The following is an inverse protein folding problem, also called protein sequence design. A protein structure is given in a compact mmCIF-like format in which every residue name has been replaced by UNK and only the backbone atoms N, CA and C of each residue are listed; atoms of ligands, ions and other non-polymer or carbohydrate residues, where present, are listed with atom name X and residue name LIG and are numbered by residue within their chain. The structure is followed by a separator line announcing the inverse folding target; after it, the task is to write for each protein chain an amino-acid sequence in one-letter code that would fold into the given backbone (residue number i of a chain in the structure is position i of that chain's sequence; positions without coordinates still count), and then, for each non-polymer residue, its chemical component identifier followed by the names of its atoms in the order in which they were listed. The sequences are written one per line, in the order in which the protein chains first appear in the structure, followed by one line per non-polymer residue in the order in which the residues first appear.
data_IF_731660125559
#
_entry.id   IF_731660125559
#
_cell.length_a   1.000
_cell.length_b   1.000
_cell.length_c   1.000
_cell.angle_alpha   90.00
_cell.angle_beta   90.00
_cell.angle_gamma   90.00
#
_symmetry.space_group_name_H-M   'P 1'
#
loop_
_entity.id
_entity.type
_entity.pdbx_description
1 polymer ?
#
# COMPACT_ATOMS: atom_id res chain seq x y z
N UNK A 1 -13.08 -14.68 27.21
CA UNK A 1 -11.93 -15.08 25.55
C UNK A 1 -11.43 -14.33 24.67
N UNK A 2 -10.37 -14.79 24.15
CA UNK A 2 -9.29 -13.66 23.98
C UNK A 2 -9.39 -14.09 21.92
N UNK A 3 -10.29 -13.21 21.50
CA UNK A 3 -10.83 -13.77 20.33
C UNK A 3 -9.28 -12.84 19.80
N UNK A 4 -8.65 -13.61 19.13
CA UNK A 4 -7.28 -13.05 18.01
C UNK A 4 -8.35 -12.19 16.75
N UNK A 5 -8.65 -10.90 16.39
CA UNK A 5 -8.67 -10.36 15.81
C UNK A 5 -8.75 -10.93 14.63
N UNK A 6 -8.07 -11.34 14.10
CA UNK A 6 -7.72 -12.08 12.99
C UNK A 6 -7.83 -13.64 13.13
N UNK A 7 -8.48 -14.24 11.65
CA UNK A 7 -8.35 -15.82 11.44
C UNK A 7 -7.25 -16.36 11.50
N UNK A 8 -7.37 -18.41 12.20
CA UNK A 8 -6.56 -18.95 12.25
C UNK A 8 -5.67 -19.46 11.04
N UNK A 9 -7.01 -19.64 10.19
CA UNK A 9 -6.20 -19.99 8.91
C UNK A 9 -5.36 -19.26 8.20
N UNK A 10 -4.41 -19.51 8.14
CA UNK A 10 -2.90 -18.72 7.51
C UNK A 10 -3.46 -17.42 6.12
N UNK A 11 -4.60 -18.76 5.77
CA UNK A 11 -4.26 -17.82 3.65
C UNK A 11 -5.53 -16.35 4.21
N UNK A 12 -6.67 -17.39 5.15
CA UNK A 12 -7.91 -15.72 5.60
C UNK A 12 -7.08 -14.90 6.34
N UNK A 13 -5.97 -15.50 7.03
CA UNK A 13 -5.34 -14.36 7.72
C UNK A 13 -4.55 -13.26 7.03
N UNK A 14 -3.87 -13.81 5.78
CA UNK A 14 -3.01 -13.15 4.64
C UNK A 14 -4.09 -12.50 4.12
N UNK A 15 -5.27 -12.42 3.46
CA UNK A 15 -6.29 -11.71 3.19
C UNK A 15 -7.08 -10.73 4.08
N UNK A 16 -6.62 -10.98 5.73
CA UNK A 16 -7.38 -10.28 6.76
C UNK A 16 -6.41 -9.05 6.78
N UNK A 17 -5.09 -9.22 6.62
CA UNK A 17 -4.01 -8.89 6.79
C UNK A 17 -3.77 -7.46 5.51
N UNK A 18 -3.91 -8.12 4.09
CA UNK A 18 -4.30 -7.39 2.68
C UNK A 18 -5.40 -6.70 3.12
N UNK A 19 -6.80 -6.80 3.13
CA UNK A 19 -7.59 -5.75 3.13
C UNK A 19 -7.21 -4.61 4.26
N UNK A 20 -6.81 -4.61 5.43
CA UNK A 20 -6.08 -3.68 6.32
C UNK A 20 -4.72 -2.84 5.43
N UNK A 21 -4.50 -3.75 4.66
CA UNK A 21 -3.29 -3.28 4.48
C UNK A 21 -3.19 -2.27 2.95
N UNK A 22 -4.54 -2.77 1.86
CA UNK A 22 -5.01 -2.14 0.80
C UNK A 22 -5.75 -0.66 1.49
N UNK A 23 -6.47 -0.63 2.42
CA UNK A 23 -7.21 0.80 2.93
C UNK A 23 -5.74 1.88 3.56
N UNK A 24 -4.59 1.17 4.17
CA UNK A 24 -3.85 1.85 4.67
C UNK A 24 -2.50 2.19 3.37
N UNK A 25 -2.43 1.37 2.26
CA UNK A 25 -1.87 2.06 1.19
C UNK A 25 -2.57 3.30 0.03
N UNK A 26 -4.13 2.52 0.35
CA UNK A 26 -5.18 4.26 -0.08
C UNK A 26 -4.92 5.40 0.40
N UNK A 27 -4.86 5.39 1.71
CA UNK A 27 -4.38 6.23 2.55
C UNK A 27 -3.07 7.34 2.25
N UNK A 28 -1.97 6.21 2.38
CA UNK A 28 -0.56 6.81 2.28
C UNK A 28 -0.61 7.29 1.30
N UNK A 29 -1.05 7.12 -0.50
CA UNK A 29 -0.96 7.30 -1.68
C UNK A 29 -1.56 8.75 -1.53
N UNK A 30 -3.05 8.54 -1.06
CA UNK A 30 -4.04 10.21 -1.26
C UNK A 30 -3.25 11.27 -0.10
N UNK A 31 -2.51 10.73 1.02
CA UNK A 31 -1.86 12.16 1.53
C UNK A 31 -0.68 12.32 0.85
N UNK A 32 -0.04 11.47 0.14
CA UNK A 32 1.12 12.24 -0.49
C UNK A 32 0.78 12.90 -1.53
N UNK A 33 -0.18 12.26 -2.55
CA UNK A 33 -0.80 13.29 -3.80
C UNK A 33 -1.34 14.38 -3.25
N UNK A 34 -2.29 14.20 -2.13
CA UNK A 34 -2.43 15.68 -1.86
C UNK A 34 -1.40 17.08 -1.39
N UNK A 35 -0.56 16.25 -0.91
CA UNK A 35 0.81 17.08 -0.22
C UNK A 35 1.54 17.50 -1.44
N UNK A 36 2.02 16.25 -2.20
CA UNK A 36 2.77 16.84 -3.54
C UNK A 36 1.58 17.36 -4.56
N UNK A 37 0.54 17.61 -4.74
CA UNK A 37 0.01 17.84 -6.05
C UNK A 37 -0.82 18.95 -5.80
N UNK A 38 -1.19 19.13 -4.62
CA UNK A 38 -2.22 20.43 -4.17
C UNK A 38 -3.70 20.19 -4.72
N UNK A 39 -4.25 18.85 -5.35
CA UNK A 39 -5.30 18.39 -5.88
C UNK A 39 -5.32 17.43 -5.28
N UNK A 40 -6.67 16.72 -5.55
CA UNK A 40 -7.01 15.12 -6.13
C UNK A 40 -6.53 14.56 -7.38
N UNK A 41 -6.19 13.40 -7.27
CA UNK A 41 -5.56 12.62 -8.79
C UNK A 41 -5.94 11.13 -8.32
N UNK A 42 -7.49 11.02 -8.61
CA UNK A 42 -7.84 9.62 -8.66
C UNK A 42 -7.14 8.20 -9.54
N UNK A 43 -7.03 9.11 -10.62
CA UNK A 43 -5.97 8.40 -11.87
C UNK A 43 -4.53 7.90 -11.76
N UNK A 44 -3.84 9.03 -10.97
CA UNK A 44 -2.56 8.75 -10.06
C UNK A 44 -2.59 7.30 -8.66
N UNK A 45 -3.61 7.95 -7.91
CA UNK A 45 -3.64 6.71 -6.85
C UNK A 45 -4.18 5.50 -7.47
N UNK A 46 -4.98 5.12 -8.26
CA UNK A 46 -5.14 4.09 -8.77
C UNK A 46 -4.41 3.36 -9.59
N UNK A 47 -3.09 3.75 -10.09
CA UNK A 47 -1.91 3.41 -10.50
C UNK A 47 -1.04 2.93 -9.44
N UNK A 48 -0.88 4.06 -8.14
CA UNK A 48 0.38 3.42 -7.02
C UNK A 48 -0.37 2.42 -6.44
N UNK A 49 -1.65 2.13 -6.52
CA UNK A 49 -2.44 1.09 -5.59
C UNK A 49 -2.84 -0.23 -6.77
N UNK A 50 -2.46 -0.17 -7.80
CA UNK A 50 -2.97 -1.32 -9.14
C UNK A 50 -2.01 -2.77 -9.05
N UNK A 51 -2.47 -3.74 -8.83
CA UNK A 51 -1.54 -5.26 -8.79
C UNK A 51 -0.28 -5.38 -9.67
N UNK A 52 -0.59 -4.29 -10.94
CA UNK A 52 0.37 -4.49 -11.98
C UNK A 52 1.59 -3.22 -11.57
N UNK A 53 1.39 -2.27 -10.61
CA UNK A 53 2.38 -1.80 -9.55
C UNK A 53 3.31 -2.20 -8.70
N UNK A 54 2.01 -3.11 -7.77
CA UNK A 54 2.38 -3.70 -6.90
C UNK A 54 3.41 -5.35 -7.33
N UNK A 55 3.24 -5.87 -8.35
CA UNK A 55 3.96 -6.86 -8.87
C UNK A 55 5.90 -6.98 -8.56
N UNK A 56 6.08 -5.24 -8.97
CA UNK A 56 7.19 -4.96 -8.65
C UNK A 56 7.90 -4.95 -7.30
N UNK A 57 6.70 -5.28 -6.37
CA UNK A 57 7.52 -5.81 -4.80
C UNK A 57 6.77 -7.29 -4.40
N UNK A 58 6.56 -7.76 -5.22
CA UNK A 58 5.97 -9.33 -5.23
C UNK A 58 4.69 -9.57 -5.33
N UNK A 59 4.11 -10.47 -4.69
CA UNK A 59 2.47 -10.98 -4.80
C UNK A 59 2.00 -9.76 -4.29
N UNK A 60 1.07 -9.11 -4.76
CA UNK A 60 0.24 -7.86 -4.21
C UNK A 60 -0.32 -7.84 -3.11
N UNK A 61 -0.81 -9.13 -3.00
CA UNK A 61 -1.96 -9.58 -1.85
C UNK A 61 -0.97 -9.53 -0.57
N UNK A 62 0.44 -10.05 -0.96
CA UNK A 62 1.20 -10.20 0.46
C UNK A 62 1.94 -9.19 0.15
N UNK A 63 2.24 -8.30 -0.45
CA UNK A 63 2.71 -6.72 -0.38
C UNK A 63 1.56 -5.96 0.58
N UNK A 64 0.37 -6.05 0.62
CA UNK A 64 -0.31 -5.62 1.16
C UNK A 64 -0.65 -6.09 2.34
N UNK A 65 -0.39 -7.33 2.60
CA UNK A 65 -0.61 -8.09 4.29
C UNK A 65 0.77 -6.90 4.85
N UNK A 66 1.83 -7.22 3.96
CA UNK A 66 2.87 -6.61 5.03
C UNK A 66 2.50 -5.49 5.23
N UNK A 67 1.73 -4.03 4.67
CA UNK A 67 1.82 -3.21 5.12
C UNK A 67 0.62 -3.49 6.31
N UNK A 68 -0.60 -4.42 6.31
CA UNK A 68 -0.96 -4.25 7.27
C UNK A 68 -0.75 -5.41 8.88
N UNK A 69 0.47 -5.71 8.33
CA UNK A 69 0.71 -6.34 9.45
C UNK A 69 1.86 -4.99 10.31
N UNK A 70 2.37 -4.28 9.44
CA UNK A 70 3.90 -3.34 9.95
C UNK A 70 2.03 -2.22 10.88
N UNK A 71 1.28 -1.61 10.32
CA UNK A 71 0.41 -1.23 10.56
C UNK A 71 0.13 -1.85 11.99
N UNK A 72 -0.40 -3.00 12.10
CA UNK A 72 -1.32 -3.12 13.45
C UNK A 72 0.36 -3.42 14.31
N UNK A 73 1.21 -3.74 14.32
CA UNK A 73 2.54 -3.86 15.33
C UNK A 73 2.97 -2.33 15.16
N UNK A 74 3.20 -1.99 14.85
CA UNK A 74 3.76 -0.47 14.74
C UNK A 74 2.83 0.73 14.47
N UNK A 75 1.91 0.36 14.22
CA UNK A 75 0.98 2.20 13.53
C UNK A 75 1.08 2.51 12.41
N UNK A 76 0.21 3.23 12.14
CA UNK A 76 0.04 4.44 11.05
C UNK A 76 0.94 4.61 10.37
N UNK A 77 2.13 5.27 11.35
CA UNK A 77 3.13 6.08 11.19
C UNK A 77 3.94 5.24 10.41
N UNK A 78 4.47 4.17 11.03
CA UNK A 78 5.25 3.07 10.24
C UNK A 78 4.97 2.62 9.01
N UNK A 79 3.69 2.10 9.09
CA UNK A 79 3.31 1.54 7.87
C UNK A 79 3.08 3.24 6.71
N UNK A 80 2.35 3.87 7.01
CA UNK A 80 2.44 5.30 5.75
C UNK A 80 4.08 5.24 5.34
N UNK A 81 5.51 5.30 6.41
CA UNK A 81 6.52 5.56 5.95
C UNK A 81 6.93 4.74 5.28
N UNK A 82 6.55 3.62 5.23
CA UNK A 82 6.98 1.85 4.18
C UNK A 82 6.61 2.61 3.22
N UNK A 83 5.68 2.82 2.74
CA UNK A 83 5.09 3.24 1.25
C UNK A 83 5.73 4.53 1.23
N UNK A 84 5.87 5.02 1.40
CA UNK A 84 6.67 6.52 1.21
C UNK A 84 8.35 6.28 0.74
N UNK A 85 8.66 5.39 1.24
CA UNK A 85 10.14 4.70 1.42
C UNK A 85 10.46 4.15 0.05
N UNK A 86 9.94 3.15 -0.17
CA UNK A 86 10.13 2.19 -1.05
C UNK A 86 8.78 2.40 -2.04
N UNK A 87 7.20 2.00 -2.11
CA UNK A 87 6.82 2.45 -3.16
C UNK A 87 6.84 3.77 -3.76
N UNK A 88 6.62 4.95 -3.53
CA UNK A 88 6.58 6.18 -4.39
C UNK A 88 7.78 6.85 -4.97
N UNK A 89 9.53 6.13 -4.66
CA UNK A 89 10.43 6.19 -5.40
C UNK A 89 10.64 5.57 -6.54
N UNK A 90 10.01 4.14 -6.60
CA UNK A 90 9.96 3.72 -7.60
C UNK A 90 9.02 3.84 -8.95
N UNK A 91 7.28 4.05 -7.92
CA UNK A 91 6.31 4.88 -8.70
C UNK A 91 6.32 6.26 -9.26
N UNK A 92 7.46 7.07 -8.95
CA UNK A 92 8.06 7.94 -9.92
C UNK A 92 9.26 8.08 -11.25
N UNK A 93 9.87 7.00 -10.77
CA UNK A 93 11.24 6.52 -11.79
C UNK A 93 9.87 5.37 -12.87
N UNK A 94 8.94 5.03 -12.47
CA UNK A 94 8.55 4.29 -13.18
C UNK A 94 7.55 5.38 -14.30
N UNK A 95 6.97 6.26 -13.62
CA UNK A 95 6.08 7.16 -14.15
C UNK A 95 7.06 7.88 -14.86
N UNK A 96 8.24 8.72 -14.81
CA UNK A 96 9.33 9.22 -16.02
C UNK A 96 9.70 8.49 -16.80
N UNK A 97 9.18 7.12 -17.02
CA UNK A 97 10.02 6.18 -17.74
C UNK A 97 8.56 6.13 -19.21
N UNK A 98 7.18 6.04 -18.31
CA UNK A 98 6.47 6.09 -19.10
C UNK A 98 5.85 7.17 -20.10
N UNK A 99 6.47 8.49 -19.57
CA UNK A 99 6.08 9.68 -20.15
C UNK A 99 7.31 9.81 -21.09
N UNK A 100 8.25 9.04 -21.68
CA UNK A 100 9.01 8.99 -22.58
C UNK A 100 8.73 7.96 -23.36
N UNK A 101 7.83 7.84 -23.63
CA UNK A 101 6.78 6.54 -24.65
C UNK A 101 6.29 7.21 -25.06
#
# INVERSE_FOLDING_TARGET
MNHSALPDDPREREKAEAWIGDAVLALATRNWILREHGKTDGAMQARMTSNQFLTAFGNPTSVEARIGRIYRDEGLAAAVALVEQEMIPLFLKQERNRKRL
#
